data_IF_537155077884
#
_entry.id   IF_537155077884
#
_cell.length_a   1.000
_cell.length_b   1.000
_cell.length_c   1.000
_cell.angle_alpha   90.00
_cell.angle_beta   90.00
_cell.angle_gamma   90.00
#
_symmetry.space_group_name_H-M   'P 1'
#
loop_
_entity.id
_entity.type
_entity.pdbx_description
1 polymer ?
#
# COMPACT_ATOMS: atom_id res chain seq x y z
N UNK A 1 -19.16 8.10 4.82
CA UNK A 1 -17.83 7.18 5.55
C UNK A 1 -17.79 5.62 5.14
N UNK A 2 -16.75 5.02 4.93
CA UNK A 2 -16.82 3.51 5.24
C UNK A 2 -17.16 2.66 5.43
N UNK A 3 -17.76 1.16 5.25
CA UNK A 3 -18.10 0.43 6.37
C UNK A 3 -17.50 -0.89 7.46
N UNK A 4 -16.38 0.20 8.00
CA UNK A 4 -15.51 -0.74 8.50
C UNK A 4 -15.60 -2.02 9.45
N UNK A 5 -17.00 -1.71 10.34
CA UNK A 5 -17.33 -2.53 11.04
C UNK A 5 -18.17 -3.82 10.86
N UNK A 6 -18.47 -3.83 9.72
CA UNK A 6 -19.12 -4.88 8.85
C UNK A 6 -17.71 -5.56 7.83
N UNK A 7 -17.36 -4.76 7.50
CA UNK A 7 -15.61 -4.96 6.48
C UNK A 7 -14.62 -4.70 6.85
N UNK A 8 -14.05 -4.44 8.20
CA UNK A 8 -12.79 -4.33 8.43
C UNK A 8 -11.88 -5.59 8.03
N UNK A 9 -12.25 -6.63 8.04
CA UNK A 9 -11.85 -8.10 7.17
C UNK A 9 -10.86 -7.57 5.27
N UNK A 10 -11.66 -6.40 5.26
CA UNK A 10 -11.01 -5.57 3.53
C UNK A 10 -10.32 -4.56 3.54
N UNK A 11 -9.79 -4.24 4.61
CA UNK A 11 -9.44 -2.87 5.35
C UNK A 11 -7.58 -3.58 4.59
N UNK A 12 -7.46 -2.71 3.75
CA UNK A 12 -5.60 -3.27 3.69
C UNK A 12 -4.87 -1.56 4.76
N UNK A 13 -3.88 -2.79 5.39
CA UNK A 13 -2.62 -2.48 6.08
C UNK A 13 -0.97 -2.33 5.20
N UNK A 14 -0.36 -1.45 5.82
CA UNK A 14 1.22 -1.71 5.48
C UNK A 14 1.65 -2.61 6.39
N UNK A 15 2.06 -3.62 5.42
CA UNK A 15 3.33 -4.53 6.10
C UNK A 15 4.25 -4.46 6.38
N UNK A 16 4.56 -3.92 5.23
CA UNK A 16 6.14 -3.83 5.25
C UNK A 16 7.11 -2.46 3.80
N UNK A 17 7.59 -1.97 4.23
CA UNK A 17 8.47 -1.50 3.61
C UNK A 17 9.99 -1.27 3.53
N UNK A 18 10.96 -2.48 2.69
CA UNK A 18 12.03 -2.49 3.21
C UNK A 18 12.61 -1.83 2.04
N UNK A 19 14.45 -1.70 1.76
CA UNK A 19 14.81 -1.43 0.60
C UNK A 19 15.51 -2.37 0.06
N UNK A 20 15.04 -2.29 -1.47
CA UNK A 20 15.16 -3.16 -2.58
C UNK A 20 16.26 -2.53 -3.63
N UNK A 21 16.84 -3.73 -4.19
CA UNK A 21 17.53 -3.33 -5.23
C UNK A 21 16.87 -3.45 -6.80
N UNK A 22 17.82 -2.07 -7.10
CA UNK A 22 17.00 -2.17 -8.29
C UNK A 22 17.36 -3.24 -9.55
N UNK A 23 16.20 -3.64 -10.36
CA UNK A 23 16.42 -4.29 -11.34
C UNK A 23 17.26 -3.75 -12.20
N UNK A 24 19.14 -4.21 -12.28
CA UNK A 24 19.96 -3.94 -13.03
C UNK A 24 20.01 -2.56 -13.82
N UNK A 25 20.45 -1.93 -13.49
CA UNK A 25 21.24 -0.80 -14.05
C UNK A 25 20.55 0.70 -13.98
N UNK A 26 19.35 0.79 -13.33
CA UNK A 26 18.75 2.08 -12.79
C UNK A 26 20.17 3.22 -12.32
N UNK A 27 20.11 4.22 -12.57
CA UNK A 27 20.73 5.06 -11.58
C UNK A 27 20.38 5.56 -9.95
N UNK A 28 21.34 5.07 -9.44
CA UNK A 28 22.10 4.95 -8.26
C UNK A 28 20.95 5.56 -6.80
N UNK A 29 19.62 5.25 -7.07
CA UNK A 29 18.41 6.02 -6.72
C UNK A 29 17.77 4.64 -5.48
N UNK A 30 17.52 4.82 -4.27
CA UNK A 30 17.14 4.39 -3.45
C UNK A 30 16.03 3.87 -3.83
N UNK A 31 16.00 2.27 -3.87
CA UNK A 31 14.51 1.95 -4.42
C UNK A 31 14.05 0.70 -3.10
N UNK A 32 12.44 1.07 -2.96
CA UNK A 32 11.83 0.01 -1.88
C UNK A 32 10.79 -0.51 -2.31
N UNK A 33 10.91 -2.26 -2.04
CA UNK A 33 9.54 -2.74 -2.14
C UNK A 33 8.43 -2.54 -0.70
N UNK A 34 7.61 -2.36 -1.21
CA UNK A 34 6.27 -2.32 -0.48
C UNK A 34 5.29 -3.68 -0.60
N UNK A 35 4.70 -3.49 0.83
CA UNK A 35 3.72 -4.75 0.69
C UNK A 35 2.27 -4.30 1.22
N UNK A 36 1.34 -4.28 0.99
CA UNK A 36 0.08 -4.18 1.45
C UNK A 36 -0.99 -4.84 1.80
N UNK A 37 -1.36 -5.21 2.66
CA UNK A 37 -2.39 -6.64 2.36
C UNK A 37 -3.69 -6.43 3.12
N UNK A 38 -4.97 -7.23 2.99
CA UNK A 38 -6.13 -7.17 3.81
C UNK A 38 -5.97 -8.27 3.94
N UNK A 39 -7.43 -8.99 4.71
CA UNK A 39 -7.29 -10.61 4.90
C UNK A 39 -7.80 -11.45 3.67
N UNK A 40 -7.79 -11.12 2.20
CA UNK A 40 -8.39 -11.61 1.16
C UNK A 40 -7.19 -11.51 -0.06
N UNK A 41 -6.53 -10.69 0.10
CA UNK A 41 -5.53 -10.36 -0.89
C UNK A 41 -3.86 -9.51 -0.26
N UNK A 42 -3.01 -9.84 -1.39
CA UNK A 42 -1.92 -9.10 -1.02
C UNK A 42 -1.01 -8.34 -2.31
N UNK A 43 -0.68 -6.85 -2.31
CA UNK A 43 -0.36 -6.07 -3.01
C UNK A 43 1.08 -5.89 -2.86
N UNK A 44 2.15 -6.29 -3.62
CA UNK A 44 3.44 -6.18 -3.74
C UNK A 44 3.83 -5.13 -4.53
N UNK A 45 4.78 -4.19 -4.36
CA UNK A 45 5.18 -3.16 -5.58
C UNK A 45 6.79 -2.56 -5.26
N UNK A 46 7.01 -1.83 -5.95
CA UNK A 46 8.41 -1.20 -6.11
C UNK A 46 8.33 0.06 -5.97
N UNK A 47 8.78 0.97 -5.60
CA UNK A 47 9.10 1.95 -5.86
C UNK A 47 10.46 2.58 -5.56
N UNK A 48 11.35 3.40 -6.46
CA UNK A 48 11.84 4.97 -6.33
C UNK A 48 11.90 6.11 -5.41
N UNK A 49 12.66 6.32 -4.53
CA UNK A 49 12.52 7.56 -3.88
C UNK A 49 13.28 7.32 -2.44
N UNK A 50 12.92 8.18 -1.58
CA UNK A 50 13.12 8.10 -0.22
C UNK A 50 12.43 7.45 0.88
N UNK A 51 12.72 6.82 1.27
CA UNK A 51 11.76 6.41 2.46
C UNK A 51 10.32 6.65 3.15
N UNK A 52 10.80 8.21 3.09
CA UNK A 52 9.72 8.96 3.34
C UNK A 52 8.45 8.92 2.23
N UNK A 53 8.88 9.32 1.10
CA UNK A 53 8.24 9.61 -0.23
C UNK A 53 7.58 8.55 -0.35
N UNK A 54 8.52 6.93 -0.55
CA UNK A 54 7.58 5.82 -0.71
C UNK A 54 6.81 5.43 0.24
N UNK A 55 6.98 5.88 1.62
CA UNK A 55 5.75 5.70 3.14
C UNK A 55 4.80 6.48 2.83
N UNK A 56 4.91 8.06 1.99
CA UNK A 56 3.81 8.70 1.69
C UNK A 56 2.68 8.62 0.40
N UNK A 57 3.42 7.89 -0.16
CA UNK A 57 3.10 7.04 -1.77
C UNK A 57 2.11 5.72 -0.89
N UNK A 58 2.49 5.12 -0.79
CA UNK A 58 2.23 3.74 0.07
C UNK A 58 0.70 3.87 0.95
N UNK A 59 0.18 4.99 2.24
CA UNK A 59 -0.67 5.69 2.59
C UNK A 59 -1.21 6.08 2.00
N UNK A 60 -1.15 7.25 0.48
CA UNK A 60 -2.38 7.62 -0.33
C UNK A 60 -2.87 5.74 -1.33
N UNK A 61 -1.73 4.87 -1.38
CA UNK A 61 -2.66 3.64 -1.83
C UNK A 61 -2.90 2.87 -1.12
N UNK A 62 -2.77 2.84 0.35
CA UNK A 62 -3.84 2.04 1.00
C UNK A 62 -5.07 2.73 0.91
N UNK A 63 -5.24 4.25 1.31
CA UNK A 63 -6.29 5.05 1.10
C UNK A 63 -7.28 4.55 -0.04
N UNK A 64 -6.58 4.80 -1.32
CA UNK A 64 -7.30 4.69 -2.22
C UNK A 64 -8.35 3.35 -3.11
N UNK A 65 -7.40 2.30 -2.22
CA UNK A 65 -7.66 0.70 -2.36
C UNK A 65 -8.70 0.36 -1.59
N UNK A 66 -8.69 0.97 0.32
CA UNK A 66 -9.58 1.04 0.84
C UNK A 66 -11.35 1.26 0.59
N UNK A 67 -11.20 2.60 -0.43
CA UNK A 67 -12.23 3.42 -1.24
C UNK A 67 -13.23 2.21 -2.36
N UNK A 68 -12.21 1.87 -2.62
CA UNK A 68 -12.67 1.04 -3.77
C UNK A 68 -12.72 -0.33 -3.47
N UNK A 69 -12.80 -0.71 -1.93
CA UNK A 69 -12.33 -2.39 -1.79
C UNK A 69 -13.81 -2.46 -0.84
N UNK A 70 -13.88 -1.24 0.02
CA UNK A 70 -14.94 -1.30 0.94
C UNK A 70 -16.01 -0.65 1.05
N UNK A 71 -17.45 -1.13 1.00
CA UNK A 71 -18.56 -0.45 1.00
C UNK A 71 -18.74 0.45 1.79
N UNK A 72 -19.57 1.91 1.02
CA UNK A 72 -20.07 2.46 2.36
C UNK A 72 -21.23 2.08 2.95
N UNK A 73 -21.30 2.57 3.97
CA UNK A 73 -22.53 2.77 5.05
C UNK A 73 -23.80 2.66 4.28
N UNK A 74 -24.80 2.25 4.63
CA UNK A 74 -26.36 2.71 3.90
C UNK A 74 -26.89 4.06 5.29
N UNK A 75 -26.62 4.88 4.37
CA UNK A 75 -27.25 5.87 5.52
C UNK A 75 -28.75 5.46 5.67
#
# INVERSE_FOLDING_TARGET
>A
MLDLENFAHLEYGMLEIEKADLPSGGSNGRCYKYVVANSVSTVTGYRQGTKKEVSSYVSTLITDLNIRTIPKKKL
#
